data_IF_312040734773
#
_entry.id   IF_312040734773
#
_cell.length_a   1.000
_cell.length_b   1.000
_cell.length_c   1.000
_cell.angle_alpha   90.00
_cell.angle_beta   90.00
_cell.angle_gamma   90.00
#
_symmetry.space_group_name_H-M   'P 1'
#
loop_
_entity.id
_entity.type
_entity.pdbx_description
1 polymer ?
#
# COMPACT_ATOMS: atom_id res chain seq x y z
N UNK A 1 -12.68 12.87 8.55
CA UNK A 1 -11.79 11.91 7.44
C UNK A 1 -13.05 12.19 6.13
N UNK A 2 -11.96 12.17 5.00
CA UNK A 2 -12.24 12.12 3.58
C UNK A 2 -13.15 10.69 3.44
N UNK A 3 -14.56 11.06 2.24
CA UNK A 3 -14.53 9.30 1.92
C UNK A 3 -14.14 8.85 1.00
N UNK A 4 -14.61 7.70 0.83
CA UNK A 4 -13.81 6.83 -0.44
C UNK A 4 -13.84 7.48 -1.73
N UNK A 5 -15.09 8.44 -2.03
CA UNK A 5 -15.18 9.06 -2.99
C UNK A 5 -13.94 10.03 -3.75
N UNK A 6 -14.06 11.02 -2.42
CA UNK A 6 -13.37 11.89 -2.30
C UNK A 6 -12.16 11.50 -2.38
N UNK A 7 -11.65 10.55 -2.00
CA UNK A 7 -10.06 9.62 -2.06
C UNK A 7 -9.33 9.30 -3.31
N UNK A 8 -10.68 8.91 -3.81
CA UNK A 8 -10.44 7.75 -5.50
C UNK A 8 -10.66 9.41 -6.65
N UNK A 9 -11.20 10.33 -5.95
CA UNK A 9 -11.26 11.52 -7.12
C UNK A 9 -9.48 11.68 -7.32
N UNK A 10 -9.52 12.23 -5.68
CA UNK A 10 -8.05 13.06 -5.99
C UNK A 10 -7.02 12.33 -5.85
N UNK A 11 -6.79 10.76 -5.48
CA UNK A 11 -5.72 10.12 -6.65
C UNK A 11 -5.72 10.10 -8.03
N UNK A 12 -7.05 10.12 -8.25
CA UNK A 12 -6.75 10.00 -10.02
C UNK A 12 -6.95 11.33 -10.64
N UNK A 13 -7.24 12.62 -10.00
CA UNK A 13 -6.90 13.84 -10.46
C UNK A 13 -5.42 13.81 -10.90
N UNK A 14 -4.78 13.44 -9.24
CA UNK A 14 -3.13 13.78 -9.24
C UNK A 14 -2.70 12.79 -10.51
N UNK A 15 -3.12 11.48 -10.68
CA UNK A 15 -2.77 10.62 -11.82
C UNK A 15 -2.89 11.49 -13.22
N UNK A 16 -4.26 11.77 -13.34
CA UNK A 16 -4.19 12.05 -14.76
C UNK A 16 -3.79 13.27 -15.07
N UNK A 17 -3.19 13.96 -14.06
CA UNK A 17 -2.74 15.45 -14.55
C UNK A 17 -0.89 14.98 -14.54
N UNK A 18 -0.38 13.76 -13.79
CA UNK A 18 1.01 13.56 -14.14
C UNK A 18 1.12 12.64 -14.63
N UNK A 19 1.87 12.95 -15.82
CA UNK A 19 1.83 11.95 -17.28
C UNK A 19 2.81 10.88 -16.50
N UNK A 20 3.60 11.21 -15.56
CA UNK A 20 4.59 9.56 -15.28
C UNK A 20 4.37 8.82 -14.78
N UNK A 21 2.80 9.08 -14.57
CA UNK A 21 1.95 7.92 -13.71
C UNK A 21 1.05 7.16 -14.47
N UNK A 22 1.65 5.80 -15.18
CA UNK A 22 1.19 5.12 -15.74
C UNK A 22 -0.47 4.45 -15.06
N UNK A 23 -0.06 4.17 -14.35
CA UNK A 23 -1.73 3.08 -13.58
C UNK A 23 -2.02 3.71 -12.38
N UNK A 24 -3.10 3.63 -11.52
CA UNK A 24 -3.33 3.90 -10.34
C UNK A 24 -4.09 2.28 -9.78
N UNK A 25 -3.44 1.60 -8.70
CA UNK A 25 -4.28 0.59 -7.97
C UNK A 25 -4.34 0.93 -6.67
N UNK A 26 -5.25 0.04 -6.34
CA UNK A 26 -5.92 0.16 -4.74
C UNK A 26 -5.42 -1.52 -4.41
N UNK A 27 -4.53 -1.38 -3.14
CA UNK A 27 -3.67 -2.92 -2.93
C UNK A 27 -4.78 -3.01 -1.44
N UNK A 28 -4.38 -3.90 -0.99
CA UNK A 28 -4.88 -4.19 0.64
C UNK A 28 -6.52 -4.20 0.66
N UNK A 29 -6.90 -4.01 2.24
CA UNK A 29 -7.78 -4.67 2.32
C UNK A 29 -8.94 -3.58 2.01
N UNK A 30 -8.99 -2.33 1.43
CA UNK A 30 -9.81 -1.43 1.03
C UNK A 30 -10.54 -2.42 -0.15
N UNK A 31 -9.64 -2.91 -1.12
CA UNK A 31 -9.84 -3.84 -2.50
C UNK A 31 -10.44 -5.09 -2.38
N UNK A 32 -10.41 -5.21 -0.84
CA UNK A 32 -11.36 -6.94 -0.64
C UNK A 32 -12.89 -6.61 -1.23
N UNK A 33 -13.52 -6.76 -1.52
CA UNK A 33 -14.99 -7.09 -1.82
C UNK A 33 -15.35 -7.65 -0.54
N UNK A 34 -15.05 -8.35 0.33
CA UNK A 34 -15.96 -9.51 1.17
C UNK A 34 -15.76 -8.91 2.50
N UNK A 35 -14.86 -7.98 2.56
CA UNK A 35 -14.83 -7.24 4.14
C UNK A 35 -15.64 -5.73 3.75
N UNK A 36 -16.46 -5.87 5.74
CA UNK A 36 -16.99 -3.84 5.41
C UNK A 36 -15.41 -3.26 5.53
N UNK A 37 -16.21 -1.95 4.71
CA UNK A 37 -14.83 -1.16 4.87
C UNK A 37 -15.06 0.16 6.12
N UNK A 38 -14.67 0.14 7.01
CA UNK A 38 -14.90 1.15 7.87
C UNK A 38 -13.48 2.26 7.67
N UNK A 39 -13.49 3.43 8.58
CA UNK A 39 -12.73 4.41 8.76
C UNK A 39 -11.87 4.20 9.18
N UNK A 40 -10.53 3.38 9.54
CA UNK A 40 -9.81 2.91 9.97
C UNK A 40 -8.53 2.10 9.25
N UNK A 41 -9.66 1.80 8.19
CA UNK A 41 -8.13 1.15 7.04
C UNK A 41 -7.64 2.18 6.18
N UNK A 42 -6.58 2.21 6.12
CA UNK A 42 -5.96 2.73 5.24
C UNK A 42 -6.32 2.27 3.76
N UNK A 43 -6.15 3.34 3.08
CA UNK A 43 -5.47 3.72 1.41
C UNK A 43 -4.29 2.95 1.10
N UNK A 44 -4.23 1.99 0.60
CA UNK A 44 -3.11 1.48 -0.40
C UNK A 44 -2.88 1.85 -1.38
N UNK A 45 -2.30 2.76 -2.00
CA UNK A 45 -2.62 3.45 -3.48
C UNK A 45 -1.40 3.07 -3.77
N UNK A 46 -0.87 2.31 -5.07
CA UNK A 46 -0.24 2.14 -5.85
C UNK A 46 0.20 3.41 -7.47
N UNK A 47 0.84 3.91 -7.20
CA UNK A 47 1.39 4.41 -8.48
C UNK A 47 2.05 3.96 -9.64
N UNK A 48 2.39 3.21 -10.24
CA UNK A 48 2.90 2.39 -11.52
C UNK A 48 3.77 3.70 -12.33
N UNK A 49 4.60 3.72 -11.92
CA UNK A 49 5.72 4.84 -13.11
C UNK A 49 6.97 4.21 -12.75
N UNK A 50 8.07 4.99 -14.04
CA UNK A 50 9.23 4.49 -14.15
C UNK A 50 10.08 6.11 -13.84
N UNK A 51 9.29 7.24 -12.87
CA UNK A 51 9.55 8.06 -13.08
C UNK A 51 10.00 8.26 -11.53
N UNK A 52 10.34 7.46 -10.27
CA UNK A 52 10.46 7.17 -9.02
C UNK A 52 11.16 8.38 -8.27
N UNK A 53 12.52 8.38 -9.54
CA UNK A 53 13.42 9.61 -8.80
C UNK A 53 12.94 10.94 -8.64
N UNK A 54 12.29 11.35 -9.94
CA UNK A 54 11.65 12.23 -10.68
C UNK A 54 10.58 13.30 -9.49
N UNK A 55 9.70 11.76 -9.15
CA UNK A 55 8.54 12.06 -8.45
C UNK A 55 9.23 13.02 -6.85
N UNK A 56 10.24 12.21 -6.27
CA UNK A 56 10.33 12.23 -4.85
C UNK A 56 11.65 13.18 -4.98
N UNK A 57 12.12 13.52 -5.84
CA UNK A 57 13.32 14.68 -5.91
C UNK A 57 12.26 16.47 -5.88
N UNK A 58 11.02 16.38 -6.29
CA UNK A 58 9.78 17.02 -5.44
C UNK A 58 9.32 16.50 -4.37
N UNK A 59 10.09 17.25 -3.37
CA UNK A 59 10.25 17.53 -1.93
C UNK A 59 8.96 18.10 -1.56
N UNK A 60 7.80 18.82 -2.32
CA UNK A 60 6.58 19.23 -2.48
C UNK A 60 5.65 17.69 -2.49
N UNK A 61 6.07 16.95 -3.51
CA UNK A 61 4.82 16.00 -4.15
C UNK A 61 3.45 15.37 -3.38
N UNK A 62 4.45 15.09 -2.01
CA UNK A 62 3.23 14.49 -0.60
C UNK A 62 2.34 15.58 -0.68
N UNK A 63 2.55 16.65 -0.88
CA UNK A 63 1.13 18.02 -0.28
C UNK A 63 -0.08 18.46 -1.24
N UNK A 64 0.22 17.45 -2.87
CA UNK A 64 -1.00 17.13 -3.23
C UNK A 64 -1.86 16.28 -2.99
N UNK A 65 -1.64 15.84 -1.66
CA UNK A 65 -2.88 14.79 -1.01
C UNK A 65 -3.64 15.47 0.16
N UNK A 66 -3.15 16.56 0.51
CA UNK A 66 -3.90 17.44 2.02
C UNK A 66 -2.84 17.82 2.44
N UNK A 67 -3.33 17.67 3.68
CA UNK A 67 -2.53 18.24 5.04
C UNK A 67 -2.20 17.31 6.09
N UNK A 68 -1.17 17.11 6.46
CA UNK A 68 -0.45 15.88 6.71
C UNK A 68 -0.02 16.39 8.12
N UNK A 69 -0.70 15.31 9.13
CA UNK A 69 -0.25 15.35 10.68
C UNK A 69 1.33 14.39 10.63
N UNK A 70 0.93 13.25 10.17
CA UNK A 70 2.25 12.79 10.48
C UNK A 70 2.99 11.93 8.76
N UNK A 71 4.02 12.13 8.48
CA UNK A 71 4.09 11.05 7.61
C UNK A 71 5.66 10.53 7.47
N UNK A 72 5.57 9.11 7.38
CA UNK A 72 7.28 8.63 6.98
C UNK A 72 7.33 7.89 5.66
N UNK A 73 8.66 7.62 5.21
CA UNK A 73 9.05 7.28 3.84
C UNK A 73 10.46 5.74 4.31
N UNK A 74 9.99 4.83 4.56
CA UNK A 74 10.28 3.85 5.03
C UNK A 74 11.18 3.47 3.57
N UNK A 75 11.59 3.39 2.69
CA UNK A 75 12.35 3.55 1.82
C UNK A 75 13.70 4.38 2.11
N UNK A 76 13.72 5.21 2.11
CA UNK A 76 14.35 6.69 2.53
C UNK A 76 15.48 6.48 3.18
N UNK A 77 16.94 6.08 2.41
CA UNK A 77 17.93 5.71 2.99
C UNK A 77 19.16 6.95 2.60
N UNK A 78 20.12 7.26 4.06
CA UNK A 78 21.48 8.11 3.10
C UNK A 78 22.10 7.40 2.02
N UNK A 79 22.25 7.90 0.98
CA UNK A 79 22.96 7.61 -0.15
C UNK A 79 22.02 6.69 -1.20
N UNK A 80 20.97 6.25 -0.89
CA UNK A 80 20.43 5.83 -1.72
C UNK A 80 19.83 7.06 -2.80
N UNK A 81 19.78 6.29 -4.02
CA UNK A 81 19.43 7.27 -5.29
C UNK A 81 18.71 6.72 -6.24
N UNK A 82 18.47 5.34 -6.49
CA UNK A 82 17.97 4.59 -7.04
C UNK A 82 16.89 3.22 -6.56
N UNK A 83 15.73 3.41 -6.79
CA UNK A 83 14.40 2.62 -6.55
C UNK A 83 13.23 1.82 -7.35
N UNK A 84 13.44 1.00 -6.76
CA UNK A 84 11.95 0.02 -7.55
C UNK A 84 10.54 0.19 -7.02
N UNK A 85 10.63 0.48 -5.56
CA UNK A 85 9.68 0.94 -4.87
C UNK A 85 10.41 2.15 -4.08
N UNK A 86 9.05 2.94 -3.89
CA UNK A 86 9.35 4.07 -2.67
C UNK A 86 7.58 4.33 -1.66
N UNK A 87 7.79 4.36 -0.96
CA UNK A 87 6.28 4.19 -0.11
C UNK A 87 6.71 5.75 0.54
N UNK A 88 5.24 6.69 0.73
CA UNK A 88 4.81 7.57 1.68
C UNK A 88 4.02 7.18 2.31
N UNK A 89 4.13 6.72 3.54
CA UNK A 89 3.15 6.54 4.77
C UNK A 89 2.36 7.84 5.46
N UNK A 90 1.33 7.94 5.04
CA UNK A 90 1.08 9.24 5.33
C UNK A 90 -0.63 9.59 6.21
N UNK A 91 -0.83 9.89 7.45
CA UNK A 91 -1.71 10.27 7.83
C UNK A 91 -2.02 11.83 8.03
N UNK A 92 -3.71 12.19 7.53
CA UNK A 92 -3.50 13.61 7.07
C UNK A 92 -4.37 14.18 8.38
N UNK A 93 -4.53 15.17 8.61
CA UNK A 93 -5.06 16.34 9.33
C UNK A 93 -6.54 16.00 9.59
N UNK A 94 -7.37 15.58 9.22
CA UNK A 94 -8.53 14.67 8.87
C UNK A 94 -8.42 13.11 9.49
N UNK A 95 -7.87 12.99 9.68
CA UNK A 95 -7.51 11.23 10.03
C UNK A 95 -7.31 10.33 9.20
N UNK A 96 -7.79 10.74 7.72
CA UNK A 96 -7.42 9.78 6.89
C UNK A 96 -6.27 9.35 6.65
N UNK A 97 -6.07 7.79 6.33
CA UNK A 97 -4.41 7.46 5.72
C UNK A 97 -4.09 6.68 4.50
N UNK A 98 -3.26 7.11 4.18
CA UNK A 98 -3.53 6.77 2.80
C UNK A 98 -1.46 6.58 2.61
N UNK A 99 -1.08 5.09 2.31
CA UNK A 99 -0.17 4.38 2.27
C UNK A 99 0.39 4.71 0.57
N UNK A 100 0.94 5.14 0.07
CA UNK A 100 0.95 5.48 -1.04
C UNK A 100 2.76 5.17 -1.49
N UNK A 101 2.53 3.74 -2.41
CA UNK A 101 3.43 2.97 -3.00
C UNK A 101 4.13 3.77 -4.71
N UNK A 102 4.99 4.06 -4.85
CA UNK A 102 5.65 4.25 -6.39
C UNK A 102 6.07 2.76 -6.83
N UNK A 103 5.61 2.24 -7.79
CA UNK A 103 6.40 1.32 -8.16
C UNK A 103 6.71 1.23 -9.67
N UNK A 104 7.58 0.82 -9.82
CA UNK A 104 8.49 0.75 -11.67
C UNK A 104 7.66 -0.60 -12.22
N UNK A 105 7.38 -0.60 -13.28
CA UNK A 105 6.56 -1.60 -13.56
C UNK A 105 6.84 -2.90 -13.98
N UNK A 106 8.08 -3.31 -14.03
CA UNK A 106 9.04 -4.53 -13.82
C UNK A 106 9.12 -5.33 -12.97
N UNK A 107 8.48 -3.91 -11.37
CA UNK A 107 9.06 -4.75 -10.11
C UNK A 107 7.12 -4.94 -9.63
N UNK A 108 6.23 -4.27 -10.42
CA UNK A 108 5.05 -4.39 -9.75
C UNK A 108 4.47 -5.66 -8.86
N UNK A 109 4.56 -6.93 -9.44
CA UNK A 109 4.24 -7.99 -9.14
C UNK A 109 5.03 -8.47 -7.67
N UNK A 110 6.44 -8.16 -7.98
CA UNK A 110 6.64 -8.48 -6.49
C UNK A 110 6.66 -7.75 -5.45
N UNK A 111 6.14 -6.64 -5.37
CA UNK A 111 5.57 -5.34 -4.32
C UNK A 111 4.00 -5.26 -4.19
N UNK A 112 3.70 -6.14 -5.23
CA UNK A 112 2.17 -6.60 -4.36
C UNK A 112 1.78 -7.78 -3.80
N UNK A 113 2.12 -7.51 -2.63
CA UNK A 113 2.26 -8.10 -1.25
C UNK A 113 1.05 -8.47 -0.52
N UNK A 114 0.04 -8.44 -1.75
CA UNK A 114 -1.69 -8.43 -1.01
C UNK A 114 -2.31 -9.48 -1.74
N UNK A 115 -3.49 -9.93 -0.88
CA UNK A 115 -4.26 -11.10 -1.82
C UNK A 115 -5.75 -10.02 -2.61
N UNK A 116 -5.40 -8.92 -2.54
CA UNK A 116 -6.81 -8.23 -3.57
C UNK A 116 -6.32 -7.37 -3.68
N UNK A 117 -5.92 -6.75 -4.77
CA UNK A 117 -5.80 -5.11 -5.59
C UNK A 117 -6.98 -5.13 -6.99
N UNK A 118 -6.76 -4.23 -7.18
CA UNK A 118 -7.81 -3.53 -7.81
C UNK A 118 -7.43 -1.92 -8.64
N UNK A 119 -7.37 -2.26 -10.11
CA UNK A 119 -6.67 -1.20 -10.86
C UNK A 119 -8.08 -0.37 -11.20
N UNK A 120 -7.97 1.11 -10.26
CA UNK A 120 -8.32 2.61 -10.70
C UNK A 120 -8.13 3.24 -11.93
N UNK A 121 -7.16 3.13 -12.31
CA UNK A 121 -6.54 3.59 -13.57
C UNK A 121 -5.46 2.93 -14.59
N UNK A 122 -6.00 2.98 -15.44
CA UNK A 122 -5.13 2.27 -16.59
C UNK A 122 -4.84 3.09 -17.86
N UNK A 123 -3.62 3.61 -18.00
CA UNK A 123 -3.20 5.23 -19.01
C UNK A 123 -2.74 4.38 -20.54
N UNK A 124 -2.17 2.83 -20.01
CA UNK A 124 -1.63 2.25 -20.84
C UNK A 124 -1.73 0.96 -21.86
N UNK A 125 -3.30 0.79 -21.15
CA UNK A 125 -4.01 -0.77 -20.99
C UNK A 125 -3.30 -1.93 -20.72
N UNK A 126 -2.10 -2.22 -19.98
CA UNK A 126 -1.38 -3.16 -19.39
C UNK A 126 -1.29 -3.57 -18.20
N UNK A 127 -2.36 -3.00 -17.23
CA UNK A 127 -2.54 -3.32 -16.11
C UNK A 127 -3.79 -3.83 -15.18
N UNK A 128 -4.62 -3.79 -16.49
CA UNK A 128 -5.93 -4.49 -15.92
C UNK A 128 -5.76 -6.14 -15.46
N UNK A 129 -5.03 -7.12 -16.00
CA UNK A 129 -4.80 -8.27 -15.13
C UNK A 129 -4.37 -8.28 -13.19
N UNK A 130 -3.92 -6.79 -13.15
CA UNK A 130 -3.71 -6.45 -11.66
C UNK A 130 -5.12 -6.03 -10.87
N UNK A 131 -6.35 -6.52 -11.74
CA UNK A 131 -7.42 -6.66 -10.36
C UNK A 131 -7.47 -8.17 -10.59
N UNK A 132 -7.47 -8.64 -9.01
CA UNK A 132 -7.21 -9.94 -8.85
C UNK A 132 -7.97 -10.00 -7.09
N UNK A 133 -8.29 -11.47 -6.85
CA UNK A 133 -8.56 -11.93 -5.94
C UNK A 133 -8.15 -13.20 -5.37
N UNK A 134 -6.79 -13.26 -4.50
CA UNK A 134 -6.00 -14.71 -4.17
C UNK A 134 -6.29 -14.86 -2.54
N UNK A 135 -7.85 -14.73 -2.45
CA UNK A 135 -7.88 -14.90 -0.90
C UNK A 135 -7.32 -15.82 0.01
N UNK A 136 -7.06 -17.22 -0.98
CA UNK A 136 -5.91 -18.04 -0.58
C UNK A 136 -4.51 -17.94 0.47
N UNK A 137 -4.01 -16.73 -0.20
CA UNK A 137 -2.88 -16.09 0.37
C UNK A 137 -3.31 -15.77 2.06
N UNK A 138 -4.43 -15.68 2.43
CA UNK A 138 -4.70 -15.27 3.73
C UNK A 138 -5.08 -16.55 4.18
N UNK A 139 -5.41 -17.91 3.73
CA UNK A 139 -5.39 -19.31 4.29
C UNK A 139 -4.08 -19.36 5.20
N UNK A 140 -4.15 -19.96 6.49
CA UNK A 140 -3.14 -20.02 7.47
C UNK A 140 -3.17 -21.99 7.28
N UNK A 141 -2.10 -22.07 7.43
CA UNK A 141 -2.21 -24.01 7.55
C UNK A 141 -2.80 -24.13 9.00
N UNK A 142 -3.38 -25.14 8.64
CA UNK A 142 -4.18 -25.99 9.91
C UNK A 142 -3.31 -26.44 10.42
N UNK A 143 -2.87 -26.11 12.06
CA UNK A 143 -1.86 -26.88 12.91
C UNK A 143 -2.93 -27.92 13.82
N UNK A 144 -1.89 -29.19 13.74
CA UNK A 144 -2.58 -30.22 14.79
C UNK A 144 -2.49 -29.74 16.17
N UNK A 145 -3.14 -30.17 17.01
CA UNK A 145 -3.16 -30.49 18.72
C UNK A 145 -1.49 -30.35 19.11
N UNK A 146 -0.89 -31.06 18.84
CA UNK A 146 0.74 -31.12 19.24
C UNK A 146 1.67 -30.01 18.80
N UNK A 147 1.13 -29.23 17.37
CA UNK A 147 2.05 -28.20 17.28
C UNK A 147 1.30 -26.94 17.74
N UNK A 148 -0.17 -27.12 18.21
CA UNK A 148 -0.24 -25.77 18.84
C UNK A 148 0.15 -25.87 20.71
N UNK A 149 0.15 -26.90 20.95
CA UNK A 149 0.98 -27.07 22.26
C UNK A 149 2.73 -26.91 22.28
N UNK A 150 3.14 -27.20 21.09
CA UNK A 150 4.80 -26.52 21.50
C UNK A 150 4.71 -25.22 21.18
N UNK A 151 3.76 -24.70 20.48
CA UNK A 151 3.77 -23.06 20.35
C UNK A 151 3.28 -22.13 21.53
N UNK A 152 2.75 -22.82 22.00
CA UNK A 152 1.93 -22.63 23.36
C UNK A 152 3.19 -22.29 24.96
N UNK A 153 3.10 -23.55 24.74
CA UNK A 153 4.71 -23.58 25.73
C UNK A 153 5.74 -22.52 25.15
N UNK A 154 6.16 -22.39 23.84
CA UNK A 154 7.41 -21.86 23.52
C UNK A 154 7.18 -20.21 23.71
N UNK A 155 5.58 -19.42 24.23
CA UNK A 155 5.04 -18.62 23.90
C UNK A 155 5.12 -18.25 25.44
N UNK A 156 4.52 -19.14 26.47
CA UNK A 156 4.94 -18.89 27.84
C UNK A 156 5.83 -18.80 28.49
N UNK A 157 6.77 -19.71 27.58
CA UNK A 157 8.76 -19.88 27.94
C UNK A 157 9.64 -18.87 27.75
N UNK A 158 9.50 -17.88 26.79
CA UNK A 158 9.73 -16.60 26.42
C UNK A 158 8.87 -15.56 26.96
N UNK A 159 8.16 -15.58 27.26
CA UNK A 159 7.41 -14.45 28.36
C UNK A 159 8.14 -14.45 29.36
N UNK A 160 8.49 -15.02 29.98
CA UNK A 160 9.51 -14.89 31.43
C UNK A 160 10.82 -13.98 31.02
N UNK A 161 10.81 -13.64 30.00
CA UNK A 161 11.97 -12.82 29.29
C UNK A 161 11.31 -10.79 29.39
N UNK A 162 10.83 -11.20 29.25
CA UNK A 162 9.69 -9.62 29.29
C UNK A 162 9.60 -9.28 30.12
N UNK A 163 10.81 -8.08 31.07
CA UNK A 163 10.35 -7.77 31.79
C UNK A 163 9.55 -6.12 32.13
#
# INVERSE_FOLDING_TARGET
MRDEQEIYNLVLNIANQDKRIEAVLLNGSRANPNVPKDDFQDYDIVFVTNFIEDIISDTNYHKKFGDILIMQKPNEFRNKTEYNCFAYLMQFQDLTRIDLRLIKPEFLEDYLDDAFSKVLLDKKNKYLDYNFERSSLYETKQLSEDEINKILNEIYWVSTYVV
#
